data_IF_035999120483
#
_entry.id   IF_035999120483
#
_cell.length_a   1.000
_cell.length_b   1.000
_cell.length_c   1.000
_cell.angle_alpha   90.00
_cell.angle_beta   90.00
_cell.angle_gamma   90.00
#
_symmetry.space_group_name_H-M   'P 1'
#
loop_
_entity.id
_entity.type
_entity.pdbx_description
1 polymer ?
#
# COMPACT_ATOMS: atom_id res chain seq x y z
N UNK A 1 -8.04 -4.07 24.60
CA UNK A 1 -6.90 -3.14 23.38
C UNK A 1 -7.29 -1.69 23.74
N UNK A 2 -6.45 -0.61 23.04
CA UNK A 2 -6.80 0.63 22.91
C UNK A 2 -7.18 1.23 21.34
N UNK A 3 -8.54 2.10 21.92
CA UNK A 3 -9.49 2.40 20.68
C UNK A 3 -8.48 3.35 19.71
N UNK A 4 -8.82 2.54 18.09
CA UNK A 4 -8.10 3.76 16.98
C UNK A 4 -9.02 4.87 16.76
N UNK A 5 -8.88 5.11 15.26
CA UNK A 5 -10.04 6.01 15.02
C UNK A 5 -9.16 7.21 14.35
N UNK A 6 -7.58 7.00 14.32
CA UNK A 6 -5.99 8.38 14.38
C UNK A 6 -6.21 7.84 12.89
N UNK A 7 -6.04 9.07 11.76
CA UNK A 7 -5.42 9.53 10.88
C UNK A 7 -4.28 8.98 10.77
N UNK A 8 -3.62 7.96 9.79
CA UNK A 8 -1.97 7.48 9.30
C UNK A 8 -1.61 7.17 8.22
N UNK A 9 -0.66 7.83 7.87
CA UNK A 9 0.02 7.90 6.73
C UNK A 9 0.81 6.57 6.62
N UNK A 10 0.75 6.04 5.33
CA UNK A 10 1.45 4.73 5.14
C UNK A 10 2.47 4.72 3.95
N UNK A 11 3.63 3.87 3.96
CA UNK A 11 4.54 3.58 3.54
C UNK A 11 5.37 2.37 3.09
N UNK A 12 4.73 2.01 1.89
CA UNK A 12 5.48 0.48 1.52
C UNK A 12 6.44 0.63 0.18
N UNK A 13 7.69 0.24 1.19
CA UNK A 13 8.37 -0.53 -0.14
C UNK A 13 8.52 -1.79 -0.50
N UNK A 14 8.43 -1.87 -2.01
CA UNK A 14 8.25 -3.14 -2.77
C UNK A 14 9.59 -4.02 -2.56
N UNK A 15 9.47 -5.11 -3.19
CA UNK A 15 10.71 -5.98 -3.63
C UNK A 15 10.78 -5.75 -4.53
N UNK A 16 11.98 -5.04 -5.26
CA UNK A 16 12.56 -4.37 -6.00
C UNK A 16 11.09 -3.37 -6.82
N UNK A 17 11.26 -3.08 -8.10
CA UNK A 17 10.37 -2.32 -8.49
C UNK A 17 9.11 -3.00 -8.83
N UNK A 18 8.21 -2.35 -9.13
CA UNK A 18 7.01 -2.56 -9.51
C UNK A 18 6.34 -1.87 -11.00
N UNK A 19 6.27 -3.04 -11.43
CA UNK A 19 5.42 -2.29 -12.76
C UNK A 19 3.65 -2.27 -12.78
N UNK A 20 3.70 -0.47 -13.07
CA UNK A 20 2.42 -0.34 -12.80
C UNK A 20 1.37 0.37 -14.22
N UNK A 21 2.08 0.20 -15.21
CA UNK A 21 1.47 0.45 -16.65
C UNK A 21 2.49 0.57 -18.21
N UNK A 22 2.09 0.91 -19.02
CA UNK A 22 2.94 0.21 -20.20
C UNK A 22 3.12 2.08 -20.53
N UNK A 23 4.32 2.76 -21.55
CA UNK A 23 3.48 3.90 -22.15
C UNK A 23 4.90 3.79 -23.72
N UNK A 24 4.35 4.42 -24.31
CA UNK A 24 4.96 4.34 -26.26
C UNK A 24 5.96 4.90 -25.99
N UNK A 25 6.99 4.57 -26.61
CA UNK A 25 8.29 4.97 -26.89
C UNK A 25 8.25 5.24 -29.00
N UNK A 26 8.09 6.62 -29.04
CA UNK A 26 8.72 7.04 -30.55
C UNK A 26 6.98 6.49 -31.10
N UNK A 27 5.92 6.57 -30.28
CA UNK A 27 4.41 6.76 -30.99
C UNK A 27 3.98 4.91 -30.84
N UNK A 28 5.21 3.97 -30.37
CA UNK A 28 4.74 2.75 -30.08
C UNK A 28 4.83 1.73 -29.21
N UNK A 29 4.34 0.58 -28.71
CA UNK A 29 4.67 0.48 -27.64
C UNK A 29 5.60 -0.57 -28.12
N UNK A 30 7.11 -1.22 -27.31
CA UNK A 30 8.27 -2.51 -27.76
C UNK A 30 7.65 -2.81 -27.91
N UNK A 31 8.19 -3.49 -29.07
CA UNK A 31 7.48 -5.23 -29.29
C UNK A 31 9.06 -6.01 -28.67
N UNK A 32 8.08 -6.93 -27.53
CA UNK A 32 8.59 -8.03 -27.21
C UNK A 32 8.49 -7.78 -25.67
N UNK A 33 7.48 -6.63 -25.34
CA UNK A 33 7.42 -6.80 -23.61
C UNK A 33 6.19 -7.68 -23.47
N UNK A 34 5.58 -8.30 -24.19
CA UNK A 34 4.32 -9.30 -23.67
C UNK A 34 4.21 -9.99 -22.72
N UNK A 35 5.41 -10.71 -22.13
CA UNK A 35 5.94 -11.41 -21.08
C UNK A 35 5.86 -10.66 -19.65
N UNK A 36 6.04 -9.38 -19.81
CA UNK A 36 5.89 -8.31 -18.70
C UNK A 36 4.22 -7.47 -18.59
N UNK A 37 3.93 -8.20 -17.25
CA UNK A 37 2.43 -7.04 -16.77
C UNK A 37 2.59 -6.92 -15.83
N UNK A 38 1.76 -5.85 -15.65
CA UNK A 38 1.59 -5.02 -14.56
C UNK A 38 1.31 -6.05 -13.24
N UNK A 39 1.76 -5.72 -12.63
CA UNK A 39 1.90 -6.14 -10.77
C UNK A 39 3.38 -7.30 -10.66
N UNK A 40 3.93 -7.23 -11.75
CA UNK A 40 5.35 -7.67 -11.90
C UNK A 40 6.07 -7.05 -11.08
N UNK A 41 7.10 -7.90 -10.04
CA UNK A 41 7.74 -6.83 -9.38
C UNK A 41 9.85 -7.22 -10.55
N UNK A 42 10.08 -6.16 -10.78
CA UNK A 42 11.48 -6.15 -11.60
C UNK A 42 12.63 -6.36 -10.24
N UNK A 43 13.07 -7.48 -9.89
CA UNK A 43 14.20 -7.78 -8.91
C UNK A 43 15.50 -7.37 -9.28
N UNK A 44 15.93 -8.14 -10.33
CA UNK A 44 17.05 -7.79 -10.78
C UNK A 44 17.26 -7.26 -12.43
N UNK A 45 18.19 -7.18 -12.94
CA UNK A 45 18.93 -6.21 -14.31
C UNK A 45 20.15 -7.11 -14.33
N UNK A 46 20.87 -8.43 -15.06
CA UNK A 46 21.23 -9.06 -15.44
C UNK A 46 21.82 -9.51 -14.14
N UNK A 47 22.24 -9.23 -12.84
CA UNK A 47 23.65 -9.75 -11.95
C UNK A 47 22.77 -8.56 -10.79
N UNK A 48 22.93 -7.19 -10.87
CA UNK A 48 22.55 -6.16 -10.12
C UNK A 48 20.96 -6.25 -9.71
N UNK A 49 20.85 -6.40 -8.31
CA UNK A 49 19.99 -6.67 -7.87
C UNK A 49 19.41 -4.70 -7.73
N UNK A 50 17.83 -5.11 -7.69
CA UNK A 50 16.78 -3.39 -7.80
C UNK A 50 16.15 -3.19 -6.79
N UNK A 51 16.49 -2.20 -6.05
CA UNK A 51 15.59 -1.12 -4.87
C UNK A 51 15.47 -0.16 -4.92
N UNK A 52 15.13 0.77 -5.90
CA UNK A 52 14.62 1.97 -6.54
C UNK A 52 14.62 2.18 -8.45
N UNK A 53 13.86 2.68 -8.28
CA UNK A 53 13.90 3.55 -10.00
C UNK A 53 14.99 4.13 -10.87
N UNK A 54 16.14 4.78 -9.49
CA UNK A 54 17.11 5.22 -9.97
C UNK A 54 18.46 4.24 -10.24
N UNK A 55 17.96 2.91 -8.80
CA UNK A 55 19.29 1.79 -9.25
C UNK A 55 18.75 0.90 -10.39
N UNK A 56 17.45 0.68 -10.96
CA UNK A 56 17.06 0.08 -12.28
C UNK A 56 17.57 0.81 -13.56
N UNK A 57 17.21 2.08 -13.28
CA UNK A 57 18.17 2.83 -14.89
C UNK A 57 19.49 2.69 -14.87
N UNK A 58 20.29 3.05 -13.67
CA UNK A 58 21.64 2.77 -13.82
C UNK A 58 21.99 0.86 -14.04
N UNK A 59 21.17 -0.03 -13.83
CA UNK A 59 21.94 -1.24 -14.12
C UNK A 59 21.41 -1.41 -15.50
N UNK A 60 20.14 -0.96 -16.16
CA UNK A 60 19.85 -0.94 -17.37
C UNK A 60 21.29 -0.74 -18.12
N UNK A 61 21.70 0.67 -17.92
CA UNK A 61 22.73 1.25 -18.96
C UNK A 61 24.46 0.21 -18.46
N UNK A 62 24.17 -0.58 -17.49
CA UNK A 62 25.55 -0.72 -17.05
C UNK A 62 25.59 -2.32 -17.79
N UNK A 63 24.20 -2.84 -17.95
CA UNK A 63 23.82 -4.17 -18.84
C UNK A 63 23.69 -4.38 -19.97
N UNK A 64 22.86 -3.04 -20.60
CA UNK A 64 22.54 -3.43 -21.55
C UNK A 64 23.31 -3.77 -22.83
N UNK A 65 22.93 -5.26 -23.45
CA UNK A 65 23.40 -5.57 -25.05
C UNK A 65 22.63 -6.00 -26.03
N UNK A 66 22.81 -5.08 -27.30
CA UNK A 66 22.06 -5.31 -28.29
C UNK A 66 20.74 -4.50 -28.22
N UNK A 67 20.82 -3.42 -27.90
CA UNK A 67 19.30 -2.71 -27.21
C UNK A 67 18.61 -3.44 -26.34
N UNK A 68 19.10 -4.51 -25.70
CA UNK A 68 18.02 -5.40 -24.77
C UNK A 68 18.87 -5.77 -23.35
N UNK A 69 17.89 -6.31 -22.41
CA UNK A 69 18.44 -6.17 -21.09
C UNK A 69 17.68 -7.47 -20.41
N UNK A 70 18.37 -8.50 -19.69
CA UNK A 70 17.57 -9.72 -19.15
C UNK A 70 17.10 -8.95 -17.71
N UNK A 71 16.41 -9.35 -17.12
CA UNK A 71 15.34 -9.26 -16.29
C UNK A 71 14.58 -10.62 -15.48
N UNK A 72 14.97 -9.82 -14.16
CA UNK A 72 14.71 -11.06 -12.98
C UNK A 72 13.48 -10.18 -12.40
N UNK A 73 12.07 -10.81 -12.75
CA UNK A 73 11.01 -10.86 -12.22
C UNK A 73 10.31 -11.71 -11.14
N UNK A 74 9.42 -11.24 -10.42
CA UNK A 74 8.85 -11.62 -9.49
C UNK A 74 7.04 -11.43 -9.75
N UNK A 75 6.33 -12.48 -10.08
CA UNK A 75 4.83 -12.52 -10.28
C UNK A 75 4.41 -13.26 -9.46
N UNK A 76 3.45 -13.17 -8.67
CA UNK A 76 2.90 -13.70 -7.22
C UNK A 76 3.99 -14.59 -6.75
N UNK A 77 4.55 -15.60 -6.40
CA UNK A 77 5.33 -16.29 -5.44
C UNK A 77 6.12 -17.40 -6.93
N UNK A 78 6.00 -16.78 -8.36
CA UNK A 78 7.39 -17.60 -9.15
C UNK A 78 7.87 -16.12 -9.78
N UNK A 79 9.18 -16.66 -9.54
CA UNK A 79 10.81 -15.83 -10.21
C UNK A 79 10.67 -16.64 -11.88
N UNK A 80 10.90 -15.27 -12.56
CA UNK A 80 11.10 -15.92 -13.94
C UNK A 80 12.42 -14.98 -14.79
N UNK A 81 12.99 -15.35 -15.39
CA UNK A 81 13.89 -14.52 -16.24
C UNK A 81 13.50 -13.92 -17.46
N UNK A 82 13.71 -13.31 -17.90
CA UNK A 82 13.00 -12.48 -19.62
C UNK A 82 14.12 -11.66 -20.36
N UNK A 83 14.32 -11.42 -21.45
CA UNK A 83 14.75 -10.46 -22.17
C UNK A 83 14.20 -9.43 -22.56
N UNK A 84 13.94 -8.23 -22.34
CA UNK A 84 13.47 -7.27 -22.50
C UNK A 84 14.19 -6.38 -23.48
N UNK A 85 13.49 -5.88 -24.43
CA UNK A 85 14.31 -5.34 -25.47
C UNK A 85 13.76 -3.39 -24.70
N UNK A 86 14.88 -2.56 -25.21
CA UNK A 86 15.16 -1.14 -25.34
C UNK A 86 15.15 -0.38 -26.45
N UNK A 87 14.58 1.05 -26.68
CA UNK A 87 14.52 1.56 -27.26
C UNK A 87 15.28 3.04 -27.23
N UNK A 88 16.56 3.29 -27.35
CA UNK A 88 17.40 4.34 -27.31
C UNK A 88 16.95 5.45 -27.87
N UNK A 89 16.62 6.36 -27.35
CA UNK A 89 16.26 7.60 -27.71
C UNK A 89 17.20 8.61 -27.12
N UNK A 90 17.78 9.58 -27.99
CA UNK A 90 18.93 10.94 -27.25
C UNK A 90 19.96 10.17 -26.30
N UNK A 91 20.81 8.84 -26.52
CA UNK A 91 21.22 8.22 -25.60
C UNK A 91 20.73 8.13 -23.86
N UNK A 92 19.25 7.84 -24.27
CA UNK A 92 18.56 7.19 -22.80
C UNK A 92 18.22 6.02 -23.35
N UNK A 93 17.96 5.07 -22.97
CA UNK A 93 17.31 3.55 -23.08
C UNK A 93 15.92 3.76 -22.35
N UNK A 94 15.22 3.53 -23.11
CA UNK A 94 13.64 4.13 -22.67
C UNK A 94 13.06 2.45 -22.54
N UNK A 95 12.24 1.90 -21.33
CA UNK A 95 11.42 0.56 -21.03
C UNK A 95 10.13 0.60 -21.69
N UNK A 96 9.47 1.92 -21.88
CA UNK A 96 8.37 1.48 -21.95
C UNK A 96 7.15 0.96 -20.80
N UNK A 97 8.29 1.02 -19.59
CA UNK A 97 7.34 0.91 -18.28
C UNK A 97 7.29 2.07 -17.28
N UNK A 98 6.03 1.91 -17.45
CA UNK A 98 5.68 2.50 -16.04
C UNK A 98 6.23 1.88 -14.86
N UNK A 99 6.64 2.60 -13.77
CA UNK A 99 7.25 1.53 -12.32
C UNK A 99 7.23 2.23 -11.13
N UNK A 100 6.80 2.12 -10.15
CA UNK A 100 6.91 2.52 -8.68
C UNK A 100 7.61 1.62 -7.77
N UNK A 101 8.94 2.40 -7.04
CA UNK A 101 9.21 1.83 -5.88
C UNK A 101 8.74 1.75 -4.05
N UNK A 102 8.06 2.40 -4.36
CA UNK A 102 6.80 2.44 -3.38
C UNK A 102 5.17 3.24 -3.31
N UNK A 103 4.44 2.51 -2.70
CA UNK A 103 3.57 3.32 -2.66
C UNK A 103 2.83 3.57 -1.23
N UNK A 104 2.49 5.24 -1.55
CA UNK A 104 1.72 5.86 -0.34
C UNK A 104 0.62 6.06 -0.13
N UNK A 105 -0.28 6.33 0.74
CA UNK A 105 -1.47 5.98 0.91
C UNK A 105 -1.51 6.82 2.44
N UNK A 106 -3.18 6.95 2.77
CA UNK A 106 -3.80 7.26 3.89
C UNK A 106 -4.51 6.01 4.67
N UNK A 107 -4.55 5.50 5.84
CA UNK A 107 -5.11 4.75 6.62
C UNK A 107 -5.75 5.23 7.91
N UNK A 108 -6.62 4.65 8.73
CA UNK A 108 -6.97 4.54 9.87
C UNK A 108 -6.60 3.52 10.61
N UNK A 109 -6.40 4.18 11.78
CA UNK A 109 -5.99 2.97 12.68
C UNK A 109 -7.08 2.27 13.91
N UNK A 110 -7.34 1.28 13.87
CA UNK A 110 -8.34 0.38 14.32
C UNK A 110 -7.82 0.21 15.82
N UNK A 111 -7.12 -0.32 15.90
CA UNK A 111 -6.38 -0.28 17.20
C UNK A 111 -5.38 -0.84 17.88
N UNK A 112 -4.58 -0.42 19.27
CA UNK A 112 -3.22 -1.37 19.88
C UNK A 112 -3.90 -1.94 20.42
N UNK A 113 -2.97 -3.09 20.16
CA UNK A 113 -2.90 -4.56 21.17
C UNK A 113 -1.35 -3.94 22.25
N UNK A 114 -2.06 -3.87 23.72
CA UNK A 114 -0.99 -3.62 24.83
C UNK A 114 -0.08 -4.11 24.93
N UNK A 115 -0.33 -5.76 24.96
CA UNK A 115 0.51 -7.34 25.05
C UNK A 115 1.45 -7.01 24.16
N UNK A 116 0.58 -7.25 22.99
CA UNK A 116 2.33 -7.77 21.84
C UNK A 116 2.42 -6.74 21.01
N UNK A 117 2.18 -5.32 21.17
CA UNK A 117 2.17 -4.23 20.79
C UNK A 117 2.53 -4.21 19.36
N UNK A 118 0.92 -4.74 19.07
CA UNK A 118 0.93 -5.01 17.44
C UNK A 118 -0.69 -4.00 17.46
N UNK A 119 -0.32 -2.96 16.06
CA UNK A 119 -0.81 -2.20 15.83
C UNK A 119 -1.84 -2.41 14.72
N UNK A 120 -3.28 -2.79 14.60
CA UNK A 120 -4.06 -3.32 13.54
C UNK A 120 -4.36 -2.00 12.89
N UNK A 121 -4.26 -1.75 11.13
CA UNK A 121 -5.25 -0.53 10.94
C UNK A 121 -5.44 -1.00 9.47
N UNK A 122 -6.67 0.23 8.81
CA UNK A 122 -7.43 -0.68 8.12
C UNK A 122 -8.69 -1.42 7.72
N UNK A 123 -8.46 -2.71 8.09
CA UNK A 123 -9.67 -3.56 8.32
C UNK A 123 -9.37 -4.47 6.69
N UNK A 124 -8.84 -3.95 5.83
CA UNK A 124 -8.83 -4.89 4.27
C UNK A 124 -7.12 -4.41 4.30
N UNK A 125 -7.09 -5.04 3.01
CA UNK A 125 -5.87 -5.30 2.30
C UNK A 125 -5.39 -3.43 1.72
N UNK A 126 -4.09 -3.32 1.20
CA UNK A 126 -3.77 -2.60 0.27
C UNK A 126 -3.32 -3.05 -0.57
N UNK A 127 -4.03 -2.78 -1.68
CA UNK A 127 -3.64 -3.01 -3.29
C UNK A 127 -2.98 -2.50 -4.13
N UNK A 128 -2.17 -2.69 -5.12
CA UNK A 128 -1.78 -1.78 -5.77
C UNK A 128 -3.51 -1.03 -7.15
N UNK A 129 -3.63 0.11 -7.70
CA UNK A 129 -4.50 0.16 -8.26
C UNK A 129 -5.14 -0.01 -10.11
N UNK A 130 -3.67 -0.32 -10.30
CA UNK A 130 -3.92 -0.70 -11.54
C UNK A 130 -4.00 -2.17 -12.06
N UNK A 131 -3.29 -3.01 -11.02
CA UNK A 131 -3.26 -4.94 -10.88
C UNK A 131 -4.46 -5.63 -10.34
N UNK A 132 -4.62 -4.54 -9.01
CA UNK A 132 -5.63 -4.91 -7.82
C UNK A 132 -4.95 -6.10 -7.34
N UNK A 133 -3.62 -6.11 -7.58
CA UNK A 133 -2.77 -7.03 -6.64
C UNK A 133 -2.14 -6.67 -5.15
N UNK A 134 -2.12 -7.43 -4.10
CA UNK A 134 -2.12 -7.42 -3.33
C UNK A 134 -0.75 -6.74 -3.21
N UNK A 135 -0.33 -5.84 -2.39
CA UNK A 135 1.05 -5.29 -2.61
C UNK A 135 1.83 -6.04 -1.53
N UNK A 136 3.03 -6.74 -2.33
CA UNK A 136 4.34 -6.61 -1.52
C UNK A 136 4.96 -6.24 -0.22
N UNK A 137 5.22 -6.12 1.41
CA UNK A 137 5.84 -5.37 1.67
C UNK A 137 7.39 -6.06 2.06
N UNK A 138 8.30 -5.39 1.59
CA UNK A 138 9.73 -5.25 1.72
C UNK A 138 9.65 -4.65 2.85
N UNK A 139 9.58 -3.45 3.31
CA UNK A 139 9.76 -2.62 4.24
C UNK A 139 8.58 -1.75 4.27
N UNK A 140 8.18 -1.39 5.36
CA UNK A 140 7.23 -0.47 5.38
C UNK A 140 6.85 0.82 7.28
N UNK A 141 6.24 1.63 6.57
CA UNK A 141 6.39 2.54 8.14
C UNK A 141 4.85 3.42 8.07
N UNK A 142 3.93 3.42 8.98
CA UNK A 142 3.32 3.82 9.41
C UNK A 142 4.01 5.64 10.18
N UNK A 143 3.64 6.81 9.76
CA UNK A 143 3.70 8.10 10.29
C UNK A 143 2.19 8.75 10.61
N UNK A 144 2.50 9.94 11.25
CA UNK A 144 1.77 11.14 11.35
C UNK A 144 1.16 11.78 10.02
N UNK A 145 0.04 11.69 10.03
CA UNK A 145 -0.65 12.37 8.66
C UNK A 145 -1.55 12.90 8.90
N UNK A 146 -1.68 14.30 9.15
CA UNK A 146 -2.98 15.48 9.77
C UNK A 146 -3.82 15.49 8.61
N UNK A 147 -5.10 15.42 8.87
CA UNK A 147 -6.36 15.56 7.65
C UNK A 147 -6.07 16.98 7.59
N UNK A 148 -6.36 17.50 6.18
CA UNK A 148 -6.15 18.77 5.75
C UNK A 148 -7.48 19.47 4.99
N UNK A 149 -8.57 18.32 4.39
CA UNK A 149 -9.77 18.91 4.39
C UNK A 149 -10.37 17.14 3.70
N UNK A 150 -11.74 17.36 3.66
CA UNK A 150 -11.87 16.40 3.42
C UNK A 150 -13.36 16.38 2.57
N UNK A 151 -13.46 15.76 0.98
CA UNK A 151 -14.22 15.54 -0.27
C UNK A 151 -15.53 14.49 0.59
N UNK A 152 -16.36 15.30 0.45
CA UNK A 152 -18.02 14.29 0.65
C UNK A 152 -18.19 13.44 0.13
N UNK A 153 -18.80 12.53 -0.01
CA UNK A 153 -19.39 11.69 -0.66
C UNK A 153 -20.80 11.96 -1.40
N UNK A 154 -20.45 11.78 -2.79
CA UNK A 154 -21.83 11.88 -3.59
C UNK A 154 -22.50 10.16 -4.04
N UNK A 155 -23.67 10.55 -4.86
CA UNK A 155 -24.16 9.06 -5.30
C UNK A 155 -23.34 8.84 -6.39
N UNK A 156 -22.22 7.92 -6.27
CA UNK A 156 -21.52 6.86 -7.16
C UNK A 156 -20.28 7.26 -7.43
N UNK A 157 -19.77 8.15 -6.10
CA UNK A 157 -18.69 8.63 -5.77
C UNK A 157 -18.45 8.18 -4.28
N UNK A 158 -17.11 7.97 -3.91
CA UNK A 158 -16.62 7.78 -2.39
C UNK A 158 -16.17 8.94 -2.06
N UNK A 159 -16.30 9.42 -0.79
CA UNK A 159 -15.72 10.20 -0.30
C UNK A 159 -14.04 10.08 -0.08
N UNK A 160 -13.84 11.04 0.33
CA UNK A 160 -11.50 11.26 0.34
C UNK A 160 -11.54 12.21 1.15
N UNK A 161 -10.25 11.92 2.18
CA UNK A 161 -9.91 12.45 2.74
C UNK A 161 -8.45 12.72 2.48
N UNK A 162 -7.93 13.90 2.45
CA UNK A 162 -6.86 14.88 1.96
C UNK A 162 -6.26 15.04 3.58
N UNK A 163 -4.67 14.57 3.34
CA UNK A 163 -3.66 14.74 4.25
C UNK A 163 -2.26 15.21 4.05
N UNK A 164 -1.78 15.99 5.15
CA UNK A 164 -0.55 15.98 5.24
C UNK A 164 0.46 14.56 5.25
N UNK A 165 1.68 14.14 4.62
CA UNK A 165 2.40 13.25 4.74
C UNK A 165 3.86 13.97 6.26
N UNK A 166 3.59 13.13 7.21
CA UNK A 166 4.96 13.57 7.87
C UNK A 166 6.09 12.15 7.82
N UNK A 167 6.59 12.53 7.00
CA UNK A 167 7.81 11.34 7.30
C UNK A 167 8.91 10.98 8.45
N UNK A 168 8.75 12.28 8.92
CA UNK A 168 9.71 12.35 10.32
C UNK A 168 8.91 11.97 11.25
N UNK A 169 7.83 11.85 11.52
CA UNK A 169 7.18 11.23 12.66
C UNK A 169 6.57 10.16 12.45
N UNK A 170 7.24 9.37 12.52
CA UNK A 170 7.19 7.32 12.22
C UNK A 170 7.01 6.73 13.41
N UNK A 171 5.54 5.72 13.54
CA UNK A 171 4.56 5.91 14.66
C UNK A 171 5.13 4.02 14.64
N UNK A 172 5.39 3.18 13.87
CA UNK A 172 6.01 2.28 13.46
C UNK A 172 6.37 1.31 12.21
N UNK A 173 7.28 0.24 12.31
CA UNK A 173 7.71 -0.05 11.26
C UNK A 173 6.43 -1.49 10.68
N UNK A 174 5.83 -1.71 9.59
CA UNK A 174 4.56 -2.25 9.03
C UNK A 174 5.52 -3.48 8.31
N UNK A 175 4.88 -4.95 9.02
CA UNK A 175 5.34 -6.36 8.69
C UNK A 175 4.40 -6.62 7.93
N UNK A 176 3.23 -6.86 8.02
CA UNK A 176 2.52 -7.32 7.11
C UNK A 176 1.84 -6.30 6.69
N UNK A 177 1.06 -6.74 5.09
CA UNK A 177 -0.16 -6.57 4.15
C UNK A 177 -1.04 -7.71 3.79
N UNK A 178 -2.43 -7.67 4.52
CA UNK A 178 -3.15 -9.32 4.53
C UNK A 178 -4.40 -8.66 4.10
N UNK A 179 -5.61 -9.71 3.80
CA UNK A 179 -6.75 -9.81 3.44
C UNK A 179 -7.66 -8.66 4.30
N UNK A 180 -7.30 -8.95 5.99
CA UNK A 180 -7.67 -8.35 7.20
C UNK A 180 -7.18 -7.12 7.52
N UNK A 181 -6.17 -6.41 7.04
CA UNK A 181 -5.45 -5.27 6.88
C UNK A 181 -4.11 -5.24 7.32
N UNK A 182 -3.48 -4.11 7.94
CA UNK A 182 -2.10 -4.26 8.17
C UNK A 182 -1.84 -4.30 9.38
N UNK A 183 -0.91 -4.58 9.49
CA UNK A 183 -0.43 -4.91 11.07
C UNK A 183 1.20 -4.87 11.02
N UNK A 184 1.47 -3.86 12.33
CA UNK A 184 2.82 -2.74 12.18
C UNK A 184 3.30 -3.04 14.12
N UNK A 185 4.61 -3.31 13.97
CA UNK A 185 4.84 -3.02 15.08
C UNK A 185 5.00 -1.85 15.76
N UNK A 186 3.91 -1.52 17.20
CA UNK A 186 4.19 0.18 17.71
C UNK A 186 5.76 0.23 18.13
N UNK A 187 5.85 1.52 18.42
CA UNK A 187 7.50 1.94 18.62
C UNK A 187 7.18 2.99 19.25
N UNK A 188 6.01 3.87 19.48
CA UNK A 188 5.77 4.93 20.95
C UNK A 188 4.99 4.25 22.10
N UNK A 189 5.10 5.64 22.84
CA UNK A 189 4.53 5.29 24.27
C UNK A 189 2.70 4.82 24.19
N UNK A 190 2.74 3.61 24.62
CA UNK A 190 1.19 3.22 24.29
C UNK A 190 0.19 3.71 25.34
N UNK A 191 -0.95 4.38 24.66
CA UNK A 191 -1.67 5.01 25.97
C UNK A 191 -2.14 3.71 26.91
N UNK A 192 -2.97 4.10 28.06
CA UNK A 192 -3.25 3.53 29.02
C UNK A 192 -4.99 3.42 28.82
N UNK A 193 -5.76 3.79 28.31
CA UNK A 193 -7.13 3.73 28.09
C UNK A 193 -7.23 2.47 27.59
N UNK A 194 -7.37 1.37 28.12
CA UNK A 194 -7.64 0.19 27.70
C UNK A 194 -9.07 -0.14 27.07
N UNK A 195 -9.42 -0.90 26.71
CA UNK A 195 -11.46 -1.21 26.54
C UNK A 195 -11.46 -2.66 26.01
N UNK A 196 -12.18 -3.19 27.07
CA UNK A 196 -12.53 -5.29 26.35
C UNK A 196 -12.72 -5.23 25.01
N UNK A 197 -12.52 -6.03 24.08
CA UNK A 197 -13.16 -6.22 22.77
C UNK A 197 -14.12 -7.27 23.11
N UNK A 198 -15.47 -6.88 22.41
CA UNK A 198 -16.84 -7.90 22.54
C UNK A 198 -16.15 -9.09 21.72
N UNK A 199 -17.18 -10.16 21.98
CA UNK A 199 -16.89 -11.60 21.06
C UNK A 199 -18.13 -11.02 20.24
N UNK A 200 -17.90 -11.93 19.12
CA UNK A 200 -19.27 -12.06 18.11
C UNK A 200 -20.64 -11.95 18.80
N UNK A 201 -20.97 -12.73 19.97
CA UNK A 201 -22.12 -12.80 20.18
C UNK A 201 -22.38 -11.99 20.75
N UNK A 202 -21.66 -10.95 21.48
CA UNK A 202 -22.24 -9.72 21.92
C UNK A 202 -22.24 -8.41 21.20
N UNK A 203 -21.68 -8.48 19.86
CA UNK A 203 -22.14 -7.07 19.15
C UNK A 203 -23.48 -7.59 18.77
N UNK A 204 -24.96 -6.18 18.73
CA UNK A 204 -25.79 -6.17 18.75
C UNK A 204 -26.42 -4.86 17.44
N UNK A 205 -27.19 -5.40 17.11
CA UNK A 205 -27.94 -3.86 16.06
C UNK A 205 -28.20 -2.86 16.97
N UNK A 206 -28.38 -1.68 17.36
CA UNK A 206 -28.67 -0.33 18.06
C UNK A 206 -27.29 0.43 17.54
N UNK A 207 -27.28 1.44 18.99
CA UNK A 207 -26.96 2.75 18.84
C UNK A 207 -25.15 1.66 19.47
N UNK A 208 -24.55 2.54 18.62
CA UNK A 208 -22.74 1.96 18.34
C UNK A 208 -22.17 4.10 18.51
N UNK A 209 -20.38 4.22 18.65
CA UNK A 209 -20.09 5.03 18.13
C UNK A 209 -18.68 4.45 17.70
N UNK A 210 -18.79 5.09 16.51
CA UNK A 210 -17.00 5.18 15.70
C UNK A 210 -16.45 6.36 16.00
N UNK A 211 -14.69 6.37 15.99
CA UNK A 211 -14.33 7.75 16.53
C UNK A 211 -13.23 7.51 15.06
N UNK A 212 -12.69 9.05 14.36
CA UNK A 212 -12.51 9.39 13.91
C UNK A 212 -11.67 10.52 13.43
N UNK A 213 -10.99 11.14 12.56
CA UNK A 213 -10.20 12.29 12.78
C UNK A 213 -11.05 13.32 11.37
N UNK A 214 -11.22 14.15 11.52
CA UNK A 214 -11.79 14.79 10.11
C UNK A 214 -11.43 16.11 9.82
N UNK A 215 -10.40 16.45 10.59
CA UNK A 215 -9.67 17.73 10.53
C UNK A 215 -8.27 18.03 11.46
N UNK A 216 -7.44 17.79 10.88
CA UNK A 216 -5.98 17.85 11.66
C UNK A 216 -5.69 16.57 12.47
N UNK A 217 -5.52 16.73 13.80
CA UNK A 217 -5.56 15.33 14.21
C UNK A 217 -6.32 14.86 15.24
N UNK A 218 -7.28 15.96 15.63
CA UNK A 218 -8.68 15.74 16.56
C UNK A 218 -9.28 14.41 16.25
N UNK A 219 -9.54 13.62 17.23
CA UNK A 219 -10.07 12.27 17.24
C UNK A 219 -11.55 12.55 17.98
N UNK A 220 -12.53 12.63 17.09
CA UNK A 220 -14.23 12.94 17.82
C UNK A 220 -14.92 11.39 17.44
N UNK A 221 -15.62 11.34 18.34
CA UNK A 221 -16.65 9.92 18.49
C UNK A 221 -18.43 10.81 17.47
N UNK A 222 -18.76 9.81 16.99
CA UNK A 222 -19.55 9.91 15.92
C UNK A 222 -20.86 8.96 16.67
N UNK A 223 -22.17 9.27 16.79
CA UNK A 223 -23.40 8.10 17.08
C UNK A 223 -23.58 7.62 15.72
N UNK A 224 -23.54 5.99 15.77
CA UNK A 224 -23.87 5.45 14.36
C UNK A 224 -25.50 4.38 14.81
N UNK A 225 -25.95 4.15 14.14
CA UNK A 225 -26.92 2.32 14.68
C UNK A 225 -26.50 1.44 13.50
N UNK A 226 -26.12 0.15 14.40
CA UNK A 226 -25.86 -0.55 13.59
C UNK A 226 -27.33 -1.28 13.14
N UNK A 227 -27.64 -1.63 11.94
CA UNK A 227 -28.75 -1.94 11.43
C UNK A 227 -28.94 -3.25 10.79
N UNK A 228 -28.01 -3.97 10.51
CA UNK A 228 -27.46 -5.60 10.07
C UNK A 228 -26.25 -6.16 10.44
N UNK A 229 -26.67 -7.26 10.80
CA UNK A 229 -25.58 -8.26 11.53
C UNK A 229 -25.11 -8.99 10.04
N UNK A 230 -24.03 -9.24 9.51
CA UNK A 230 -24.15 -10.55 8.36
C UNK A 230 -23.24 -11.50 8.87
N UNK A 231 -23.02 -12.78 8.62
CA UNK A 231 -22.26 -13.80 8.85
C UNK A 231 -21.18 -13.73 8.37
N UNK A 232 -20.12 -14.10 8.91
CA UNK A 232 -19.09 -14.26 8.98
C UNK A 232 -18.10 -14.65 7.19
N UNK A 233 -18.90 -14.70 6.80
CA UNK A 233 -18.28 -15.10 5.06
C UNK A 233 -18.66 -14.51 4.58
N UNK A 234 -19.69 -13.23 4.75
CA UNK A 234 -19.61 -12.04 3.21
C UNK A 234 -18.76 -10.90 3.38
N UNK A 235 -18.86 -10.51 2.63
CA UNK A 235 -17.56 -9.21 2.12
C UNK A 235 -17.75 -8.31 2.78
N UNK A 236 -19.09 -7.76 3.92
CA UNK A 236 -19.44 -7.16 4.74
C UNK A 236 -19.75 -7.57 5.80
N UNK A 237 -19.46 -7.37 6.80
CA UNK A 237 -19.91 -8.41 8.58
C UNK A 237 -20.92 -7.52 9.24
N UNK A 238 -20.75 -6.10 8.70
CA UNK A 238 -21.57 -5.18 9.51
C UNK A 238 -21.74 -3.97 8.65
#
# INVERSE_FOLDING_TARGET
VVLGGDNIGIQIKTPGVLVVGFYKVNGSYLKGTPEIKIGDYILKVGDTEISSVNSLSEAILQNVKDSQVKLTLKRNEQIMNITMPLQNVDGIYKTGLYVKESITGLGTLTYIDPDSKIYGALGHEILESNSLQLVEVKTGHIFESPVTSIRKSTRGNAGEKNAEFHFNKVYGSLNNNTRHGIYVIYEDTIPTNFIPVAKNEEIKIGEAKIYTVLNGQEKKSYKIDITSLQEYNDVKNI
#
